data_IF_455587762813
#
_entry.id   IF_455587762813
#
_cell.length_a   1.000
_cell.length_b   1.000
_cell.length_c   1.000
_cell.angle_alpha   90.00
_cell.angle_beta   90.00
_cell.angle_gamma   90.00
#
_symmetry.space_group_name_H-M   'P 1'
#
loop_
_entity.id
_entity.type
_entity.pdbx_description
1 polymer ?
#
# COMPACT_ATOMS: atom_id res chain seq x y z
N UNK A 1 13.00 -5.44 10.96
CA UNK A 1 12.61 -3.67 11.16
C UNK A 1 11.19 -3.71 11.60
N UNK A 2 10.11 -4.66 11.74
CA UNK A 2 8.83 -4.17 12.37
C UNK A 2 8.65 -4.99 13.72
N UNK A 3 10.09 -6.15 13.61
CA UNK A 3 9.51 -6.93 15.28
C UNK A 3 9.17 -5.74 16.51
N UNK A 4 10.02 -5.00 16.91
CA UNK A 4 9.59 -4.85 18.07
C UNK A 4 8.30 -3.40 18.23
N UNK A 5 8.37 -3.49 17.63
CA UNK A 5 6.92 -2.24 17.25
C UNK A 5 5.56 -3.34 16.88
N UNK A 6 5.40 -4.21 16.61
CA UNK A 6 4.33 -5.35 16.27
C UNK A 6 4.83 -5.91 17.53
N UNK A 7 5.50 -6.18 18.67
CA UNK A 7 5.44 -6.68 20.05
C UNK A 7 4.27 -5.66 20.72
N UNK A 8 4.85 -4.59 20.61
CA UNK A 8 4.11 -3.48 21.45
C UNK A 8 3.03 -3.11 21.24
N UNK A 9 2.47 -3.57 19.91
CA UNK A 9 0.96 -3.20 19.43
C UNK A 9 0.04 -4.41 19.77
N UNK A 10 -1.61 -3.50 20.67
CA UNK A 10 -2.48 -4.77 21.30
C UNK A 10 -3.02 -5.87 20.07
N UNK A 11 -2.94 -5.54 18.37
CA UNK A 11 -3.51 -6.42 18.28
C UNK A 11 -1.96 -7.06 17.15
N UNK A 12 -1.41 -6.40 16.75
CA UNK A 12 -0.11 -6.59 16.08
C UNK A 12 0.86 -7.57 16.97
N UNK A 13 0.68 -7.97 17.98
CA UNK A 13 1.67 -8.49 18.95
C UNK A 13 1.04 -10.54 18.51
N UNK A 14 0.30 -11.04 17.63
CA UNK A 14 -0.10 -11.70 17.62
C UNK A 14 0.35 -12.24 16.39
N UNK A 15 0.91 -11.92 15.95
CA UNK A 15 2.10 -12.01 14.48
C UNK A 15 3.01 -12.85 14.41
N UNK A 16 3.00 -14.15 13.96
CA UNK A 16 3.83 -15.21 14.03
C UNK A 16 5.11 -15.08 14.44
N UNK A 17 5.86 -13.94 14.04
CA UNK A 17 7.65 -13.59 14.20
C UNK A 17 7.61 -13.03 15.61
N UNK A 18 6.29 -11.58 15.65
CA UNK A 18 6.07 -10.87 16.70
C UNK A 18 5.75 -11.99 18.20
N UNK A 19 5.11 -12.74 17.94
CA UNK A 19 4.39 -13.62 19.13
C UNK A 19 5.71 -15.00 19.22
N UNK A 20 6.77 -15.36 18.74
CA UNK A 20 7.67 -16.21 18.59
C UNK A 20 7.44 -17.73 18.11
N UNK A 21 5.92 -17.80 17.51
CA UNK A 21 5.78 -19.07 16.80
C UNK A 21 6.59 -19.51 15.60
N UNK A 22 7.35 -18.21 15.11
CA UNK A 22 8.09 -18.95 14.09
C UNK A 22 9.26 -18.34 14.16
N UNK A 23 10.37 -19.19 14.36
CA UNK A 23 12.29 -19.00 14.08
C UNK A 23 12.17 -17.81 13.33
N UNK A 24 13.15 -16.44 13.42
CA UNK A 24 13.57 -15.20 12.57
C UNK A 24 13.92 -16.45 11.68
N UNK A 25 15.09 -17.19 12.14
CA UNK A 25 15.51 -18.00 10.67
C UNK A 25 15.21 -18.63 9.43
N UNK A 26 13.70 -18.96 9.79
CA UNK A 26 12.81 -19.39 8.66
C UNK A 26 12.09 -18.20 8.01
N UNK A 27 12.17 -17.16 8.51
CA UNK A 27 11.73 -16.26 8.64
C UNK A 27 12.98 -15.33 7.11
N UNK A 28 14.28 -15.26 7.49
CA UNK A 28 15.49 -14.33 7.10
C UNK A 28 15.86 -15.78 5.75
N UNK A 29 15.38 -17.25 5.56
CA UNK A 29 15.65 -17.67 4.82
C UNK A 29 14.39 -17.98 3.53
N UNK A 30 13.41 -17.65 4.01
CA UNK A 30 12.35 -17.88 3.57
C UNK A 30 12.32 -16.30 2.28
N UNK A 31 12.58 -15.25 2.85
CA UNK A 31 12.44 -13.82 1.90
C UNK A 31 13.30 -13.66 1.11
N UNK A 32 14.18 -14.41 0.96
CA UNK A 32 15.20 -14.52 0.00
C UNK A 32 14.54 -15.57 -1.28
N UNK A 33 14.16 -16.95 -0.65
CA UNK A 33 13.99 -17.75 -1.49
C UNK A 33 12.38 -17.35 -1.78
N UNK A 34 11.37 -16.91 -1.75
CA UNK A 34 9.97 -16.75 -1.75
C UNK A 34 10.49 -15.97 -3.36
N UNK A 35 11.59 -14.45 -2.60
CA UNK A 35 11.74 -13.54 -3.48
C UNK A 35 12.34 -13.92 -4.85
N UNK A 36 13.20 -14.90 -4.94
CA UNK A 36 13.78 -15.62 -6.02
C UNK A 36 12.92 -16.70 -7.07
N UNK A 37 12.14 -17.08 -6.49
CA UNK A 37 10.78 -18.16 -6.77
C UNK A 37 9.75 -16.83 -7.52
N UNK A 38 9.47 -15.79 -6.71
CA UNK A 38 8.98 -15.28 -7.84
C UNK A 38 9.09 -14.19 -9.23
N UNK A 39 10.42 -14.05 -9.09
CA UNK A 39 11.27 -13.30 -9.89
C UNK A 39 11.43 -14.65 -10.95
N UNK A 40 11.45 -16.02 -10.78
CA UNK A 40 11.57 -16.83 -12.05
C UNK A 40 10.35 -17.22 -12.67
N UNK A 41 9.37 -17.04 -11.44
CA UNK A 41 8.27 -17.17 -11.92
C UNK A 41 7.78 -16.15 -12.74
N UNK A 42 7.85 -14.78 -12.89
CA UNK A 42 7.62 -13.78 -13.60
C UNK A 42 7.96 -13.67 -15.27
N UNK A 43 9.50 -14.38 -14.97
CA UNK A 43 10.25 -14.55 -16.42
C UNK A 43 9.65 -15.33 -16.99
N UNK A 44 8.73 -16.28 -16.66
CA UNK A 44 8.21 -17.38 -17.06
C UNK A 44 6.79 -16.59 -17.77
N UNK A 45 6.14 -15.84 -16.92
CA UNK A 45 5.41 -15.25 -17.74
C UNK A 45 5.55 -13.86 -19.17
N UNK A 46 6.13 -12.87 -18.65
CA UNK A 46 7.05 -11.83 -19.98
C UNK A 46 8.03 -10.97 -19.26
N UNK A 47 8.78 -10.48 -20.39
CA UNK A 47 10.01 -9.74 -19.39
C UNK A 47 9.69 -8.05 -19.17
N UNK A 48 8.36 -8.35 -19.54
CA UNK A 48 7.90 -6.61 -19.15
C UNK A 48 7.14 -6.84 -17.60
N UNK A 49 6.48 -8.06 -17.36
CA UNK A 49 6.17 -8.21 -15.96
C UNK A 49 6.85 -7.90 -14.65
N UNK A 50 8.09 -8.84 -15.97
CA UNK A 50 9.79 -8.77 -14.72
C UNK A 50 10.04 -7.46 -14.50
N UNK A 51 9.87 -6.76 -15.39
CA UNK A 51 10.31 -5.18 -15.28
C UNK A 51 9.27 -4.58 -13.99
N UNK A 52 8.21 -4.51 -14.05
CA UNK A 52 7.24 -4.08 -13.39
C UNK A 52 7.44 -4.13 -12.04
N UNK A 53 7.58 -5.82 -11.58
CA UNK A 53 7.59 -6.22 -10.51
C UNK A 53 8.91 -6.31 -9.97
N UNK A 54 9.95 -5.77 -10.40
CA UNK A 54 11.31 -5.53 -9.94
C UNK A 54 11.44 -3.81 -9.72
N UNK A 55 10.25 -3.07 -9.96
CA UNK A 55 10.40 -1.67 -9.65
C UNK A 55 9.49 -1.75 -8.34
N UNK A 56 8.29 -2.85 -8.71
CA UNK A 56 7.34 -2.55 -7.20
C UNK A 56 7.92 -3.66 -6.18
N UNK A 57 8.61 -4.38 -6.23
CA UNK A 57 9.83 -4.76 -5.42
C UNK A 57 11.12 -3.83 -4.52
N UNK A 58 11.35 -3.07 -5.39
CA UNK A 58 12.54 -1.80 -5.19
C UNK A 58 11.53 -0.81 -4.46
N UNK A 59 10.51 -0.58 -4.68
CA UNK A 59 9.62 0.55 -4.23
C UNK A 59 9.15 0.05 -3.06
N UNK A 60 8.48 -1.41 -3.13
CA UNK A 60 8.58 -2.10 -1.45
C UNK A 60 9.66 -1.62 -0.86
N UNK A 61 10.29 -2.31 -0.70
CA UNK A 61 11.97 -2.22 0.08
C UNK A 61 12.30 -0.46 0.34
N UNK A 62 12.28 0.32 0.01
CA UNK A 62 12.46 1.71 -0.04
C UNK A 62 11.10 2.48 0.75
N UNK A 63 9.94 1.98 0.74
CA UNK A 63 8.98 2.06 1.58
C UNK A 63 9.14 1.44 3.04
N UNK A 64 9.47 0.14 3.15
CA UNK A 64 9.66 -0.54 4.32
C UNK A 64 11.27 -0.05 5.04
N UNK A 65 12.06 0.47 4.46
CA UNK A 65 13.14 0.67 5.31
C UNK A 65 13.25 2.18 5.32
N UNK A 66 12.52 2.88 4.31
CA UNK A 66 12.42 4.51 4.92
C UNK A 66 11.43 5.23 4.79
N UNK A 67 11.05 5.07 3.84
CA UNK A 67 9.85 6.14 2.91
C UNK A 67 8.55 5.58 4.16
N UNK A 68 8.43 5.17 4.45
CA UNK A 68 6.99 4.79 5.40
C UNK A 68 7.00 5.34 6.67
N UNK A 69 7.90 6.47 7.31
CA UNK A 69 8.42 7.32 8.27
C UNK A 69 8.29 8.80 7.76
N UNK A 70 7.90 9.02 6.81
CA UNK A 70 7.59 10.20 6.09
C UNK A 70 6.63 10.61 6.16
N UNK A 71 5.51 11.67 6.66
CA UNK A 71 4.10 12.35 6.89
C UNK A 71 3.93 12.33 5.48
N UNK A 72 3.07 11.82 4.90
CA UNK A 72 1.56 11.62 3.12
C UNK A 72 2.53 10.86 2.38
N UNK A 73 3.75 10.51 2.75
CA UNK A 73 4.85 9.85 1.14
C UNK A 73 4.35 8.81 1.92
N UNK A 74 4.07 7.94 2.81
CA UNK A 74 3.86 6.85 3.23
C UNK A 74 2.30 6.57 2.55
N UNK A 75 1.19 7.24 2.49
CA UNK A 75 -0.07 7.06 2.11
C UNK A 75 -0.07 7.18 0.71
N UNK A 76 0.50 8.58 0.30
CA UNK A 76 1.02 8.43 -1.66
C UNK A 76 1.30 7.23 -2.26
N UNK A 77 2.79 6.96 -1.48
CA UNK A 77 3.81 5.16 -2.04
C UNK A 77 2.55 3.93 -2.04
N UNK A 78 1.73 4.29 -0.69
CA UNK A 78 1.12 2.80 -0.52
C UNK A 78 -0.48 2.76 -2.11
N UNK A 79 -0.86 4.23 -2.39
CA UNK A 79 -1.68 4.37 -3.41
C UNK A 79 -0.64 3.63 -4.76
N UNK A 80 0.21 4.47 -5.04
CA UNK A 80 0.80 4.13 -5.70
C UNK A 80 1.47 2.86 -6.62
N UNK A 81 1.70 1.63 -4.86
CA UNK A 81 2.02 0.56 -4.73
C UNK A 81 0.97 -0.38 -5.26
N UNK A 82 -0.32 0.02 -4.98
CA UNK A 82 -1.86 -0.67 -5.06
C UNK A 82 -1.69 -0.43 -7.09
N UNK A 83 -1.72 0.66 -7.68
CA UNK A 83 -2.21 1.22 -8.50
C UNK A 83 -1.16 0.62 -9.90
N UNK A 84 0.60 0.15 -9.15
CA UNK A 84 1.85 -0.58 -9.93
C UNK A 84 1.30 -2.07 -9.77
N UNK A 85 0.87 -2.46 -9.19
CA UNK A 85 -0.07 -4.12 -9.36
C UNK A 85 -0.83 -4.31 -10.15
N UNK A 86 -1.90 -3.25 -10.62
CA UNK A 86 -2.89 -3.09 -11.06
C UNK A 86 -1.80 -3.19 -13.24
N UNK A 87 -1.21 -2.04 -13.10
CA UNK A 87 -0.36 -2.70 -13.92
C UNK A 87 0.48 -3.51 -13.97
N UNK A 88 0.96 -3.96 -13.32
CA UNK A 88 1.91 -5.58 -13.65
C UNK A 88 0.38 -6.57 -13.87
N UNK A 89 -0.52 -6.51 -13.30
CA UNK A 89 -1.74 -7.41 -13.69
C UNK A 89 -2.24 -7.31 -15.44
N UNK A 90 -2.13 -6.26 -15.83
CA UNK A 90 -2.45 -5.88 -17.69
C UNK A 90 -1.11 -6.19 -17.74
N UNK A 91 -0.22 -6.00 -17.33
CA UNK A 91 1.32 -6.13 -18.41
C UNK A 91 1.26 -7.72 -18.72
N UNK A 92 0.80 -8.57 -17.53
CA UNK A 92 0.91 -10.25 -17.46
C UNK A 92 -0.16 -10.49 -18.44
N UNK A 93 -1.23 -10.16 -18.49
CA UNK A 93 -2.00 -10.85 -19.39
C UNK A 93 -2.01 -10.13 -20.23
N UNK A 94 -1.39 -9.11 -21.10
CA UNK A 94 -1.50 -8.40 -22.40
C UNK A 94 -2.63 -7.28 -23.03
N UNK A 95 -3.05 -6.58 -21.30
CA UNK A 95 -3.88 -6.10 -21.69
C UNK A 95 -3.82 -4.41 -21.29
N UNK A 96 -4.42 -3.42 -22.67
CA UNK A 96 -3.99 -2.31 -22.22
C UNK A 96 -5.10 -1.63 -21.20
N UNK A 97 -4.33 -0.58 -20.36
CA UNK A 97 -4.96 -0.10 -19.58
C UNK A 97 -5.79 1.03 -19.83
N UNK A 98 -6.89 1.44 -19.57
CA UNK A 98 -7.75 2.60 -19.62
C UNK A 98 -7.30 3.71 -18.57
N UNK A 99 -7.19 4.67 -19.39
CA UNK A 99 -7.10 6.20 -18.24
C UNK A 99 -7.14 5.67 -17.26
N UNK A 100 -8.82 6.10 -17.18
CA UNK A 100 -9.90 6.32 -16.37
C UNK A 100 -9.81 4.69 -15.69
N UNK A 101 -9.96 3.96 -15.27
CA UNK A 101 -9.16 2.99 -14.65
C UNK A 101 -7.88 3.05 -13.38
N UNK A 102 -6.81 4.07 -14.13
CA UNK A 102 -6.05 4.27 -13.34
C UNK A 102 -6.19 5.06 -12.18
N UNK A 103 -6.76 6.20 -12.96
CA UNK A 103 -7.25 7.40 -12.12
C UNK A 103 -8.16 7.25 -11.25
N UNK A 104 -8.89 6.20 -11.51
CA UNK A 104 -10.03 5.83 -10.34
C UNK A 104 -9.30 5.19 -9.47
N UNK A 105 -8.50 3.83 -9.65
CA UNK A 105 -7.54 3.42 -8.71
C UNK A 105 -7.03 4.16 -7.82
N UNK A 106 -6.36 5.05 -8.49
CA UNK A 106 -4.97 5.68 -7.98
C UNK A 106 -5.35 6.77 -6.68
N UNK A 107 -7.01 7.15 -6.42
CA UNK A 107 -7.79 7.80 -5.78
C UNK A 107 -8.62 7.36 -5.38
N UNK A 108 -8.77 6.39 -5.56
CA UNK A 108 -9.54 4.92 -4.67
C UNK A 108 -8.71 4.43 -3.54
N UNK A 109 -7.63 4.16 -3.86
CA UNK A 109 -6.45 3.73 -3.13
C UNK A 109 -5.84 4.08 -2.25
N UNK A 110 -5.47 5.55 -2.39
CA UNK A 110 -5.08 7.30 -1.85
C UNK A 110 -6.22 7.01 -0.49
N UNK A 111 -7.52 7.25 -0.56
CA UNK A 111 -8.78 7.23 0.30
C UNK A 111 -8.45 6.09 1.29
N UNK A 112 -8.57 4.56 1.17
CA UNK A 112 -8.13 3.64 1.47
C UNK A 112 -6.86 3.86 2.68
N UNK A 113 -5.78 4.14 1.83
CA UNK A 113 -4.35 4.17 2.29
C UNK A 113 -4.70 5.50 3.88
N UNK A 114 -5.62 6.83 3.16
CA UNK A 114 -5.57 7.75 4.65
C UNK A 114 -6.60 6.87 5.48
N UNK A 115 -7.65 6.54 5.40
CA UNK A 115 -8.53 6.06 6.34
C UNK A 115 -7.74 4.69 7.10
N UNK A 116 -7.28 4.23 6.41
CA UNK A 116 -5.96 3.55 7.18
C UNK A 116 -5.25 4.16 8.08
N UNK A 117 -4.56 4.96 8.13
CA UNK A 117 -4.11 5.95 8.73
C UNK A 117 -4.48 6.66 9.82
N UNK A 118 -5.80 6.92 9.81
CA UNK A 118 -6.87 7.51 10.05
C UNK A 118 -7.57 6.54 11.29
N UNK A 119 -8.08 5.42 11.54
CA UNK A 119 -8.13 4.36 11.73
C UNK A 119 -7.08 3.90 13.04
N UNK A 120 -5.55 4.29 12.30
CA UNK A 120 -4.80 3.51 13.33
C UNK A 120 -4.35 4.89 14.37
N UNK A 121 -4.42 6.21 14.15
CA UNK A 121 -4.81 7.02 14.53
C UNK A 121 -5.38 7.43 15.67
N UNK A 122 -6.96 7.29 15.37
CA UNK A 122 -8.17 7.20 15.96
C UNK A 122 -8.06 6.50 17.14
N UNK A 123 -7.39 4.93 17.11
CA UNK A 123 -7.56 3.84 18.01
C UNK A 123 -6.32 4.31 18.92
N UNK A 124 -5.27 5.21 18.55
CA UNK A 124 -3.82 5.93 19.54
C UNK A 124 -4.82 6.92 20.34
N UNK A 125 -5.59 7.57 19.80
CA UNK A 125 -6.38 8.64 20.44
C UNK A 125 -7.12 7.96 21.55
N UNK A 126 -7.97 7.20 21.69
CA UNK A 126 -8.74 6.46 22.41
C UNK A 126 -7.98 5.42 23.79
N UNK A 127 -6.85 5.11 23.22
CA UNK A 127 -6.23 4.88 23.97
C UNK A 127 -5.01 5.44 25.40
N UNK A 128 -5.20 6.52 24.66
CA UNK A 128 -4.64 7.90 24.94
C UNK A 128 -3.04 8.41 24.95
N UNK A 129 -2.86 7.89 23.76
CA UNK A 129 -1.23 7.88 23.06
C UNK A 129 -1.54 8.91 21.97
N UNK A 130 -0.28 9.88 22.03
CA UNK A 130 0.11 11.23 21.34
C UNK A 130 0.44 10.99 20.54
N UNK A 131 1.39 10.07 20.34
CA UNK A 131 2.27 9.82 18.70
C UNK A 131 2.39 8.34 18.44
N UNK A 132 2.29 8.59 17.23
CA UNK A 132 2.39 7.13 16.08
C UNK A 132 4.22 6.46 16.57
N UNK A 133 4.34 5.76 17.18
CA UNK A 133 5.42 4.87 17.18
C UNK A 133 6.17 4.20 15.72
N UNK A 134 6.85 5.14 15.61
CA UNK A 134 8.01 4.28 13.97
C UNK A 134 7.48 5.51 12.61
N UNK A 135 6.25 6.50 13.36
CA UNK A 135 5.98 7.74 12.13
C UNK A 135 5.77 8.63 12.69
N UNK A 136 5.75 9.94 12.10
CA UNK A 136 5.98 11.07 12.35
C UNK A 136 4.19 11.47 12.31
N UNK A 137 3.64 10.91 12.17
CA UNK A 137 2.11 11.55 12.55
C UNK A 137 1.90 11.89 14.22
N UNK A 138 0.98 12.52 14.43
CA UNK A 138 0.41 12.95 15.62
C UNK A 138 -1.40 12.85 15.58
N UNK A 139 -1.79 12.76 17.05
CA UNK A 139 -3.31 12.81 16.61
C UNK A 139 -3.56 14.14 16.23
N UNK A 140 -3.27 15.17 16.04
CA UNK A 140 -3.80 16.43 16.15
C UNK A 140 -3.96 16.39 14.43
N UNK A 141 -3.13 15.52 13.64
CA UNK A 141 -3.47 15.48 12.26
C UNK A 141 -4.42 14.25 11.53
N UNK A 142 -5.60 14.01 12.57
CA UNK A 142 -6.54 13.60 12.30
C UNK A 142 -7.57 14.07 11.46
N UNK A 143 -7.88 15.28 11.84
CA UNK A 143 -8.85 16.28 10.76
C UNK A 143 -8.24 16.30 9.12
N UNK A 144 -6.89 16.25 9.30
CA UNK A 144 -6.75 16.60 7.74
C UNK A 144 -6.70 15.52 6.96
N UNK A 145 -6.01 14.00 7.95
CA UNK A 145 -6.12 12.48 7.19
C UNK A 145 -7.65 12.63 6.76
N UNK A 146 -8.84 12.86 7.58
CA UNK A 146 -10.47 12.47 7.14
C UNK A 146 -10.67 13.72 6.35
N UNK A 147 -10.31 14.77 6.29
CA UNK A 147 -10.42 15.53 4.88
C UNK A 147 -10.34 15.06 3.98
N UNK A 148 -8.76 14.74 3.77
CA UNK A 148 -7.80 14.50 2.37
C UNK A 148 -8.30 13.08 2.14
N UNK A 149 -8.36 11.67 2.97
CA UNK A 149 -9.11 10.95 2.59
C UNK A 149 -10.60 11.34 2.03
N UNK A 150 -11.25 11.41 2.40
CA UNK A 150 -12.83 12.02 2.36
C UNK A 150 -12.73 12.58 0.54
N UNK A 151 -12.11 13.84 0.54
CA UNK A 151 -11.77 14.22 -0.97
C UNK A 151 -11.00 13.48 -1.75
N UNK A 152 -10.12 12.53 -1.43
CA UNK A 152 -9.86 11.40 -2.49
C UNK A 152 -10.62 10.32 -2.86
N UNK A 153 -11.96 9.79 -1.86
CA UNK A 153 -12.71 9.19 -2.37
C UNK A 153 -13.98 10.13 -3.26
N UNK A 154 -14.39 10.96 -2.82
CA UNK A 154 -14.85 11.98 -4.01
C UNK A 154 -14.37 11.83 -5.57
N UNK A 155 -13.58 12.36 -5.05
CA UNK A 155 -12.58 12.39 -6.81
C UNK A 155 -12.95 10.89 -7.33
N UNK A 156 -12.51 10.00 -6.81
CA UNK A 156 -12.72 8.75 -7.23
C UNK A 156 -14.34 8.31 -8.06
N UNK A 157 -15.16 8.99 -6.94
CA UNK A 157 -16.30 8.51 -7.49
C UNK A 157 -16.94 9.42 -8.83
N UNK A 158 -16.07 11.08 -8.62
CA UNK A 158 -16.18 12.02 -9.94
C UNK A 158 -15.66 11.60 -11.14
N UNK A 159 -14.02 10.54 -11.03
CA UNK A 159 -13.75 10.29 -12.47
C UNK A 159 -14.84 8.79 -12.88
N UNK A 160 -15.43 8.22 -12.16
CA UNK A 160 -16.47 7.39 -12.39
C UNK A 160 -17.92 7.76 -12.78
N UNK A 161 -18.12 8.76 -12.45
CA UNK A 161 -19.17 9.18 -13.40
C UNK A 161 -18.45 9.97 -14.40
N UNK A 162 -17.28 10.43 -14.59
CA UNK A 162 -17.04 10.97 -15.66
C UNK A 162 -16.68 10.12 -17.11
N UNK A 163 -16.15 9.20 -16.30
CA UNK A 163 -15.58 7.74 -17.14
C UNK A 163 -17.24 7.21 -18.09
N UNK A 164 -18.42 7.30 -16.97
CA UNK A 164 -19.73 6.51 -17.47
C UNK A 164 -20.66 7.61 -18.91
N UNK A 165 -20.64 9.36 -18.51
CA UNK A 165 -20.59 10.57 -19.36
C UNK A 165 -19.60 10.17 -20.41
N UNK A 166 -18.11 9.20 -20.38
CA UNK A 166 -17.71 9.64 -21.88
C UNK A 166 -17.86 8.42 -22.38
N UNK A 167 -17.34 9.32 -24.28
CA UNK A 167 -17.99 8.57 -25.29
C UNK A 167 -16.97 7.18 -24.91
N UNK A 168 -16.30 7.02 -24.68
CA UNK A 168 -15.35 5.57 -24.46
C UNK A 168 -16.00 4.36 -23.22
N UNK A 169 -17.25 4.64 -22.87
CA UNK A 169 -17.92 3.96 -22.14
C UNK A 169 -19.18 2.83 -22.49
N UNK A 170 -19.42 3.68 -24.08
CA UNK A 170 -20.55 2.74 -24.92
C UNK A 170 -19.49 1.70 -25.50
N UNK A 171 -18.14 1.70 -26.26
CA UNK A 171 -17.35 0.83 -26.76
C UNK A 171 -16.96 -0.31 -25.65
#
# INVERSE_FOLDING_TARGET
>A
LDLTPDRQHPRKRKRPFAAGRLPLLQGLLAAPALTVAGLLLSLACNSEFTLVLLAYYVMTLAYSLRLKRIVMIDVVLLAALYTVRIIGGAVAIGIELSFWLLAFSMFMFLSLALLKRYTELHAMLSSGKTRTNGRAYSVEDLPLLQSMGAAAGYIAVMVMALYINSPESVE
#
